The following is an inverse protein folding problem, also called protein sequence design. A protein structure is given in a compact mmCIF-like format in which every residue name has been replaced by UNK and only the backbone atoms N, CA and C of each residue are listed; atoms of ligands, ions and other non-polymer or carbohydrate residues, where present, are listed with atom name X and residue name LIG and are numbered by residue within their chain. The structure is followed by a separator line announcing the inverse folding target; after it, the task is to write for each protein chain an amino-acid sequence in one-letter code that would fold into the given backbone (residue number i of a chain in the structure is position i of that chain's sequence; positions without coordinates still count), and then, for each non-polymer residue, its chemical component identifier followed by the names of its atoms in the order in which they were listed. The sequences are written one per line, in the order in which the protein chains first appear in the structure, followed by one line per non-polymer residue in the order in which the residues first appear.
data_IF_805727926991
#
_entry.id   IF_805727926991
#
_cell.length_a   1.000
_cell.length_b   1.000
_cell.length_c   1.000
_cell.angle_alpha   90.00
_cell.angle_beta   90.00
_cell.angle_gamma   90.00
#
_symmetry.space_group_name_H-M   'P 1'
#
loop_
_entity.id
_entity.type
_entity.pdbx_description
1 polymer ?
#
# COMPACT_ATOMS: atom_id res chain seq x y z
N UNK A 1 -14.22 -13.76 -2.79
CA UNK A 1 -13.54 -13.06 -4.05
C UNK A 1 -12.07 -13.74 -3.64
N UNK A 2 -11.55 -14.53 -3.86
CA UNK A 2 -9.97 -14.97 -4.53
C UNK A 2 -9.42 -14.46 -5.03
N UNK A 3 -8.34 -13.37 -4.97
CA UNK A 3 -7.72 -11.91 -5.33
C UNK A 3 -5.98 -12.49 -4.85
N UNK A 4 -6.36 -13.62 -4.82
CA UNK A 4 -4.40 -14.23 -4.79
C UNK A 4 -4.31 -15.17 -6.43
N UNK A 5 -4.45 -13.91 -7.23
CA UNK A 5 -3.67 -14.68 -8.65
C UNK A 5 -2.85 -15.35 -8.44
N UNK A 6 -2.95 -16.51 -9.68
CA UNK A 6 -1.77 -17.48 -9.74
C UNK A 6 -0.50 -17.30 -10.22
N UNK A 7 0.00 -15.77 -10.29
CA UNK A 7 0.75 -15.12 -10.77
C UNK A 7 1.75 -14.52 -10.61
N UNK A 8 1.88 -14.52 -9.22
CA UNK A 8 2.53 -13.11 -7.75
C UNK A 8 3.99 -13.83 -7.48
N UNK A 9 4.94 -13.35 -7.81
CA UNK A 9 6.25 -13.48 -7.43
C UNK A 9 6.80 -13.78 -5.81
N UNK A 10 5.23 -13.14 -5.46
CA UNK A 10 5.48 -13.23 -3.77
C UNK A 10 3.98 -13.46 -2.94
N UNK A 11 4.37 -14.67 -2.55
CA UNK A 11 3.13 -15.41 -1.38
C UNK A 11 3.95 -15.39 -0.27
N UNK A 12 2.44 -14.58 0.52
CA UNK A 12 2.81 -14.77 2.32
C UNK A 12 2.74 -15.69 2.64
N UNK A 13 3.40 -16.62 3.55
CA UNK A 13 3.16 -17.50 4.64
C UNK A 13 2.76 -17.02 5.56
N UNK A 14 0.89 -17.07 5.53
CA UNK A 14 -0.09 -16.43 6.37
C UNK A 14 -1.32 -17.19 6.39
N UNK A 15 -1.95 -18.08 7.50
CA UNK A 15 -3.15 -18.24 7.25
C UNK A 15 -4.47 -17.41 7.31
N UNK A 16 -4.81 -16.91 5.60
CA UNK A 16 -5.88 -15.97 5.94
C UNK A 16 -7.19 -16.06 6.15
N UNK A 17 -7.53 -17.18 6.95
CA UNK A 17 -8.70 -17.86 7.65
C UNK A 17 -8.30 -17.07 9.22
N UNK A 18 -7.11 -16.81 9.09
CA UNK A 18 -7.09 -16.19 10.68
C UNK A 18 -7.27 -14.80 10.86
N UNK A 19 -7.67 -13.88 11.73
CA UNK A 19 -7.70 -12.55 12.28
C UNK A 19 -6.86 -12.11 12.95
N UNK A 20 -6.84 -10.67 12.99
CA UNK A 20 -5.78 -9.98 13.67
C UNK A 20 -5.82 -10.19 15.74
N UNK A 21 -6.94 -10.57 16.05
CA UNK A 21 -6.90 -10.95 17.32
C UNK A 21 -6.54 -12.07 17.69
N UNK A 22 -6.80 -13.31 17.02
CA UNK A 22 -5.91 -14.49 17.13
C UNK A 22 -4.52 -14.41 16.31
N UNK A 23 -3.76 -13.38 15.81
CA UNK A 23 -2.94 -13.35 15.06
C UNK A 23 -1.43 -12.69 16.22
N UNK A 24 -2.01 -11.79 16.44
CA UNK A 24 -1.48 -10.73 17.10
C UNK A 24 -2.04 -9.75 18.42
N UNK A 25 -2.64 -10.09 19.36
CA UNK A 25 -3.48 -9.44 20.27
C UNK A 25 -3.43 -8.04 20.60
N UNK A 26 -2.08 -8.19 20.52
CA UNK A 26 -1.29 -6.57 21.13
C UNK A 26 -1.10 -6.03 20.16
N UNK A 27 -1.66 -5.92 18.66
CA UNK A 27 -1.68 -4.86 17.68
C UNK A 27 -2.81 -3.60 17.90
N UNK A 28 -3.51 -4.14 19.04
CA UNK A 28 -4.56 -2.74 19.35
C UNK A 28 -4.08 -2.33 20.52
N UNK A 29 -3.39 -2.92 21.16
CA UNK A 29 -2.95 -2.25 22.71
C UNK A 29 -3.33 -0.28 22.65
N UNK A 30 -2.83 0.20 21.69
CA UNK A 30 -3.41 1.89 21.67
C UNK A 30 -5.14 1.80 21.89
N UNK A 31 -5.69 1.02 21.36
CA UNK A 31 -7.08 1.41 21.42
C UNK A 31 -7.55 1.80 22.27
N UNK A 32 -6.61 2.02 23.64
CA UNK A 32 -7.24 2.59 24.88
C UNK A 32 -7.05 4.42 25.32
N UNK A 33 -5.94 4.49 24.09
CA UNK A 33 -5.87 5.66 24.49
C UNK A 33 -6.25 6.08 22.94
N UNK A 34 -6.44 5.91 21.59
CA UNK A 34 -6.42 6.07 20.26
C UNK A 34 -8.20 5.94 20.04
N UNK A 35 -8.84 6.87 19.84
CA UNK A 35 -10.06 6.28 19.63
C UNK A 35 -10.27 5.77 18.48
N UNK A 36 -9.59 5.54 17.06
CA UNK A 36 -9.39 5.42 15.92
C UNK A 36 -8.88 4.07 15.61
N UNK A 37 -8.02 3.64 16.53
CA UNK A 37 -7.58 2.15 17.19
C UNK A 37 -8.44 1.84 17.45
N UNK A 38 -9.22 2.16 18.06
CA UNK A 38 -10.40 1.38 19.02
C UNK A 38 -10.89 0.93 18.02
N UNK A 39 -11.91 2.05 16.98
CA UNK A 39 -12.83 1.79 15.79
C UNK A 39 -12.11 0.88 15.17
N UNK A 40 -10.56 0.48 14.80
CA UNK A 40 -9.98 -0.25 13.99
C UNK A 40 -10.40 -1.84 14.40
N UNK A 41 -9.99 -1.61 16.18
CA UNK A 41 -9.94 -2.86 16.48
C UNK A 41 -11.39 -3.73 16.63
N UNK A 42 -12.67 -2.82 16.50
CA UNK A 42 -14.40 -3.23 16.37
C UNK A 42 -14.59 -3.69 15.00
N UNK A 43 -13.96 -3.28 14.29
CA UNK A 43 -14.45 -2.93 12.89
C UNK A 43 -13.32 -4.43 12.26
N UNK A 44 -12.05 -4.72 12.23
CA UNK A 44 -11.35 -5.52 11.53
C UNK A 44 -10.58 -6.78 12.75
N UNK A 45 -10.39 -6.17 13.63
CA UNK A 45 -9.88 -7.13 14.95
C UNK A 45 -10.58 -8.85 14.67
N UNK A 46 -11.40 -8.98 14.53
CA UNK A 46 -11.95 -10.57 14.26
C UNK A 46 -12.40 -10.71 12.68
N UNK A 47 -12.35 -9.87 11.99
CA UNK A 47 -12.21 -9.98 10.20
C UNK A 47 -11.06 -10.88 9.86
N UNK A 48 -11.66 -12.05 9.06
CA UNK A 48 -10.65 -12.95 8.58
C UNK A 48 -9.80 -11.79 7.45
N UNK A 49 -8.66 -12.53 7.51
CA UNK A 49 -7.53 -11.34 6.56
C UNK A 49 -7.78 -11.92 5.04
N UNK A 50 -8.18 -12.56 4.94
CA UNK A 50 -9.06 -13.41 3.78
C UNK A 50 -10.10 -12.00 3.13
N UNK A 51 -10.75 -11.66 3.21
CA UNK A 51 -11.86 -10.29 3.60
C UNK A 51 -11.49 -9.16 3.89
N UNK A 52 -10.38 -8.92 4.02
CA UNK A 52 -9.55 -7.66 4.32
C UNK A 52 -9.46 -6.94 2.65
N UNK A 53 -10.12 -5.19 2.31
CA UNK A 53 -9.89 -4.82 1.04
C UNK A 53 -8.81 -3.88 1.01
N UNK A 54 -8.42 -2.77 -0.13
CA UNK A 54 -8.03 -2.40 0.26
C UNK A 54 -7.63 -0.95 1.32
N UNK A 55 -9.18 -0.56 1.48
CA UNK A 55 -9.24 0.19 2.60
C UNK A 55 -8.71 -0.22 3.68
N UNK A 56 -9.61 -1.63 4.02
CA UNK A 56 -9.03 -2.06 5.27
C UNK A 56 -7.86 -1.96 5.43
N UNK A 57 -6.87 -2.72 4.48
CA UNK A 57 -5.45 -2.30 4.68
C UNK A 57 -4.93 -0.98 4.52
N UNK A 58 -5.60 -0.20 4.09
CA UNK A 58 -5.23 1.11 4.30
C UNK A 58 -5.03 1.93 5.18
N UNK A 59 -5.92 1.53 6.46
CA UNK A 59 -6.96 2.23 7.34
C UNK A 59 -6.15 1.92 8.17
N UNK A 60 -5.60 -0.14 8.46
CA UNK A 60 -4.89 -0.64 9.30
C UNK A 60 -3.49 0.06 9.54
N UNK A 61 -2.70 -0.29 8.18
CA UNK A 61 -1.30 0.23 7.79
C UNK A 61 -0.95 1.93 8.48
N UNK A 62 -1.45 2.60 7.99
CA UNK A 62 -1.60 4.19 8.39
C UNK A 62 -1.62 4.20 9.45
N UNK A 63 -2.44 3.14 10.35
CA UNK A 63 -2.19 3.49 11.59
C UNK A 63 -1.05 2.35 12.42
N UNK A 64 -0.12 1.89 12.20
CA UNK A 64 0.56 0.49 12.10
C UNK A 64 0.09 -0.03 12.83
N UNK A 65 -1.08 -0.85 12.87
CA UNK A 65 -1.78 -1.93 13.40
C UNK A 65 -1.75 -3.06 12.19
N UNK A 66 -0.88 -3.94 13.19
CA UNK A 66 -0.95 -5.37 12.47
C UNK A 66 0.18 -5.68 11.47
N UNK A 67 1.06 -4.60 11.40
CA UNK A 67 2.04 -4.43 10.20
C UNK A 67 2.46 -6.02 9.73
N UNK A 68 2.91 -6.84 10.22
CA UNK A 68 3.80 -8.44 10.35
C UNK A 68 2.90 -8.86 9.58
N UNK A 69 1.38 -8.82 9.63
CA UNK A 69 0.59 -9.82 8.62
C UNK A 69 -0.46 -8.60 7.51
N UNK A 70 -0.29 -7.57 7.72
CA UNK A 70 -1.06 -6.57 6.73
C UNK A 70 0.01 -6.02 5.70
N UNK A 71 1.16 -5.50 5.78
CA UNK A 71 2.09 -5.34 4.79
C UNK A 71 2.22 -6.43 4.01
N UNK A 72 2.57 -7.34 4.13
CA UNK A 72 2.43 -8.72 2.99
C UNK A 72 1.60 -8.59 2.22
N UNK A 73 0.37 -8.62 3.07
CA UNK A 73 -1.16 -8.72 1.81
C UNK A 73 -1.14 -7.64 1.17
N UNK A 74 -0.88 -6.30 1.46
CA UNK A 74 -0.63 -5.36 1.10
C UNK A 74 0.24 -5.14 -0.07
N UNK A 75 1.47 -5.72 -0.10
CA UNK A 75 2.08 -6.28 -1.14
C UNK A 75 1.62 -6.73 -2.59
N UNK A 76 0.52 -7.81 -1.78
CA UNK A 76 0.50 -9.33 -3.12
C UNK A 76 -0.76 -8.08 -3.57
N UNK A 77 -1.37 -6.79 -3.15
CA UNK A 77 -2.57 -5.93 -4.14
C UNK A 77 -1.62 -5.36 -4.68
N UNK A 78 -0.43 -4.45 -4.58
CA UNK A 78 -0.05 -3.47 -4.78
C UNK A 78 1.32 -4.08 -6.01
N UNK A 79 1.49 -5.56 -5.95
CA UNK A 79 2.26 -6.20 -7.19
C UNK A 79 1.31 -6.64 -8.17
N UNK A 80 -0.27 -6.09 -8.19
CA UNK A 80 -1.01 -6.22 -9.42
C UNK A 80 -1.50 -4.86 -9.82
N UNK A 81 -1.13 -4.14 -9.16
CA UNK A 81 -1.92 -2.55 -9.17
C UNK A 81 -1.09 -1.42 -8.26
N UNK A 82 0.22 -1.16 -8.41
CA UNK A 82 0.78 -0.08 -7.62
C UNK A 82 0.32 0.92 -7.05
N UNK A 83 -0.84 1.47 -8.11
CA UNK A 83 -1.39 2.88 -7.57
C UNK A 83 -2.81 2.42 -7.12
N UNK A 84 -3.07 1.15 -6.16
CA UNK A 84 -4.33 1.34 -6.12
C UNK A 84 -4.76 2.36 -5.48
N UNK A 85 -6.04 2.39 -5.10
CA UNK A 85 -6.52 3.75 -4.43
C UNK A 85 -7.51 2.57 -3.19
N UNK A 86 -7.03 3.14 -1.84
CA UNK A 86 -7.42 2.60 -0.95
C UNK A 86 -8.48 3.64 0.25
N UNK A 87 -7.75 4.74 0.10
CA UNK A 87 -8.35 5.90 0.73
C UNK A 87 -9.29 6.62 -0.33
N UNK A 88 -8.61 7.49 -0.78
CA UNK A 88 -9.18 9.09 -1.99
C UNK A 88 -8.29 9.15 -2.89
N UNK A 89 -7.30 8.60 -3.02
CA UNK A 89 -6.19 9.29 -3.80
C UNK A 89 -5.65 7.51 -4.73
N UNK A 90 -5.26 7.48 -5.82
CA UNK A 90 -4.56 6.50 -6.57
C UNK A 90 -2.65 6.04 -6.00
N UNK A 91 -2.56 5.34 -5.41
CA UNK A 91 -1.12 5.33 -4.63
C UNK A 91 -1.25 5.38 -3.02
N UNK A 92 -2.15 5.74 -2.47
CA UNK A 92 -2.11 6.03 -1.02
C UNK A 92 -2.42 4.83 -0.20
N UNK A 93 -2.52 3.54 -0.75
CA UNK A 93 -1.97 2.29 -0.26
C UNK A 93 -0.79 2.08 -0.11
N UNK A 94 -0.05 2.12 -1.44
CA UNK A 94 1.76 2.36 -1.09
C UNK A 94 2.04 3.11 -0.73
N UNK A 95 1.89 4.73 -0.60
CA UNK A 95 1.98 5.82 0.32
C UNK A 95 2.20 5.36 1.74
N UNK A 96 0.94 4.58 2.53
CA UNK A 96 0.77 4.00 4.01
C UNK A 96 1.63 2.98 4.14
N UNK A 97 2.13 2.22 3.22
CA UNK A 97 3.33 1.11 3.15
C UNK A 97 4.55 1.57 3.50
N UNK A 98 5.02 2.84 3.12
CA UNK A 98 6.04 3.55 2.90
C UNK A 98 6.07 4.40 4.27
N UNK A 99 5.17 4.88 4.78
CA UNK A 99 5.34 5.37 5.63
C UNK A 99 4.95 4.96 7.21
N UNK A 100 4.80 3.47 6.78
CA UNK A 100 5.15 2.64 8.20
C UNK A 100 6.15 2.59 9.66
N UNK A 101 6.03 2.08 10.44
CA UNK A 101 6.85 2.26 11.60
C UNK A 101 8.36 1.70 11.19
N UNK A 102 9.34 2.65 11.14
CA UNK A 102 10.46 2.35 10.52
C UNK A 102 10.50 1.24 11.33
N UNK A 103 10.91 1.20 12.69
CA UNK A 103 11.13 -0.18 13.41
C UNK A 103 10.77 -1.78 12.64
N UNK A 104 9.73 -1.83 12.16
CA UNK A 104 9.47 -2.67 10.97
C UNK A 104 9.84 -3.40 10.09
N UNK A 105 10.56 -2.15 9.35
CA UNK A 105 11.34 -1.83 8.11
C UNK A 105 12.80 -2.90 8.57
N UNK A 106 13.37 -2.08 9.46
CA UNK A 106 14.49 -2.61 10.20
C UNK A 106 14.59 -4.21 10.29
N UNK A 107 13.23 -4.70 10.47
CA UNK A 107 13.83 -6.22 11.00
C UNK A 107 13.19 -7.09 9.68
N UNK A 108 12.43 -6.03 8.78
CA UNK A 108 11.53 -7.00 7.24
C UNK A 108 12.36 -6.92 6.11
N UNK A 109 13.81 -6.52 6.24
CA UNK A 109 14.59 -5.62 4.83
C UNK A 109 13.97 -6.82 3.77
N UNK A 110 13.55 -8.09 3.67
CA UNK A 110 13.16 -8.95 2.50
C UNK A 110 11.83 -8.32 1.96
N UNK A 111 10.82 -7.82 2.75
CA UNK A 111 9.19 -7.05 2.21
C UNK A 111 9.89 -5.62 1.61
N UNK A 112 11.06 -4.97 2.31
CA UNK A 112 11.03 -3.78 2.02
C UNK A 112 11.84 -3.97 0.34
N UNK A 113 13.02 -5.16 -0.02
CA UNK A 113 13.22 -5.30 -1.40
C UNK A 113 11.74 -5.69 -2.52
N UNK A 114 10.99 -6.37 -1.91
CA UNK A 114 9.37 -6.31 -2.24
C UNK A 114 8.64 -4.91 -2.80
N UNK A 115 8.89 -3.98 -1.91
CA UNK A 115 8.49 -2.77 -2.11
C UNK A 115 9.06 -1.88 -3.09
N UNK A 116 10.56 -2.16 -2.86
CA UNK A 116 11.26 -1.20 -3.82
C UNK A 116 10.96 -1.56 -5.41
N UNK A 117 11.15 -3.15 -5.23
CA UNK A 117 10.94 -3.80 -7.00
C UNK A 117 9.24 -2.73 -7.19
N UNK A 118 7.95 -3.00 -6.53
CA UNK A 118 7.02 -2.04 -6.86
C UNK A 118 7.40 -0.72 -7.21
N UNK A 119 7.82 -0.34 -6.09
CA UNK A 119 8.04 1.25 -6.73
C UNK A 119 8.99 1.39 -7.64
N UNK A 120 9.87 0.78 -8.23
CA UNK A 120 10.27 0.54 -9.78
C UNK A 120 9.01 0.13 -11.23
N UNK A 121 8.72 -0.06 -10.59
CA UNK A 121 7.41 -0.15 -11.68
C UNK A 121 6.11 0.74 -11.71
N UNK A 122 6.05 1.47 -10.45
CA UNK A 122 5.09 2.61 -10.38
C UNK A 122 5.90 3.56 -10.70
N UNK A 123 6.83 4.04 -10.83
CA UNK A 123 7.67 5.03 -11.58
C UNK A 123 8.01 4.83 -13.12
N UNK A 124 7.69 4.07 -13.45
CA UNK A 124 7.94 3.38 -14.93
C UNK A 124 6.92 4.10 -16.08
N UNK A 125 5.86 3.12 -14.61
CA UNK A 125 4.44 3.39 -15.14
C UNK A 125 3.67 4.82 -15.09
N UNK A 126 4.55 5.90 -14.25
CA UNK A 126 3.91 7.15 -13.91
C UNK A 126 5.38 7.62 -15.17
N UNK A 127 6.04 7.37 -15.33
CA UNK A 127 7.02 8.35 -16.29
C UNK A 127 6.14 8.12 -17.94
N UNK A 128 5.39 6.47 -18.39
CA UNK A 128 5.24 6.38 -19.51
C UNK A 128 3.75 7.03 -19.54
N UNK A 129 2.91 7.39 -18.58
CA UNK A 129 1.64 7.96 -18.60
C UNK A 129 1.86 9.36 -18.94
N UNK A 130 3.18 10.11 -18.38
CA UNK A 130 3.32 11.40 -18.66
C UNK A 130 3.96 11.75 -19.82
N UNK A 131 4.79 10.66 -20.64
CA UNK A 131 5.09 10.95 -21.89
C UNK A 131 4.06 10.86 -22.94
N UNK A 132 2.95 10.10 -22.58
CA UNK A 132 1.69 9.85 -23.22
C UNK A 132 0.78 11.15 -23.44
N UNK A 133 0.71 11.91 -21.78
CA UNK A 133 -0.33 12.63 -22.09
C UNK A 133 0.75 14.10 -22.95
N UNK A 134 2.00 14.16 -22.81
CA UNK A 134 2.82 15.21 -23.64
C UNK A 134 2.52 14.88 -24.92
N UNK A 135 2.62 13.78 -25.61
CA UNK A 135 2.41 13.57 -26.94
C UNK A 135 0.84 13.67 -27.57
N UNK A 136 -0.26 13.95 -26.69
CA UNK A 136 -1.72 13.61 -26.74
C UNK A 136 -1.66 15.99 -26.57
N UNK A 137 -1.28 16.42 -25.75
CA UNK A 137 -1.30 17.59 -25.93
C UNK A 137 -0.47 18.39 -27.03
N UNK A 138 0.38 17.94 -27.76
CA UNK A 138 1.29 18.44 -28.83
C UNK A 138 0.48 18.25 -30.00
N UNK A 139 -0.07 17.08 -30.30
CA UNK A 139 -1.14 16.78 -31.38
C UNK A 139 -2.26 17.56 -31.52
N UNK A 140 -2.88 17.83 -30.31
CA UNK A 140 -4.01 19.28 -30.76
C UNK A 140 -5.00 18.54 -30.28
N UNK A 141 -4.70 17.00 -30.19
CA UNK A 141 -6.37 16.15 -30.31
C UNK A 141 -7.01 15.90 -28.61
N UNK A 142 -8.11 17.41 -28.51
CA UNK A 142 -8.76 17.48 -27.43
C UNK A 142 -8.69 15.40 -26.71
N UNK A 143 -8.10 14.90 -25.44
CA UNK A 143 -8.56 14.14 -24.78
C UNK A 143 -10.19 13.89 -24.43
N UNK A 144 -10.65 13.55 -25.55
CA UNK A 144 -12.06 13.22 -25.19
C UNK A 144 -12.49 12.13 -24.17
N UNK A 145 -12.61 12.44 -22.88
CA UNK A 145 -12.90 11.75 -22.11
C UNK A 145 -11.86 10.59 -21.56
N UNK A 146 -10.72 10.63 -21.55
CA UNK A 146 -9.76 9.70 -20.90
C UNK A 146 -9.46 10.54 -19.56
N UNK A 147 -9.86 9.99 -18.16
CA UNK A 147 -9.46 10.26 -17.19
C UNK A 147 -7.75 10.40 -17.17
N UNK A 148 -6.74 11.97 -17.33
CA UNK A 148 -6.11 11.80 -17.59
C UNK A 148 -5.42 11.78 -16.20
N UNK A 149 -5.34 10.15 -15.83
CA UNK A 149 -4.70 9.83 -14.54
C UNK A 149 -3.11 10.22 -14.57
N UNK A 150 -2.00 10.89 -13.98
CA UNK A 150 -1.18 11.21 -13.68
C UNK A 150 -0.52 12.81 -14.21
N UNK A 151 0.25 13.21 -13.75
CA UNK A 151 1.06 13.09 -12.46
C UNK A 151 1.15 14.25 -11.77
N UNK A 152 -0.22 14.68 -10.98
CA UNK A 152 -0.28 15.53 -10.19
C UNK A 152 -0.68 14.92 -8.97
N UNK A 153 -0.87 13.46 -9.11
CA UNK A 153 -0.55 12.64 -7.88
C UNK A 153 0.12 12.12 -7.43
N UNK A 154 1.68 11.95 -8.16
CA UNK A 154 2.85 12.00 -7.67
C UNK A 154 2.93 13.31 -6.86
N UNK A 155 2.28 13.86 -5.48
CA UNK A 155 2.44 14.98 -5.01
C UNK A 155 3.61 14.88 -3.93
N UNK A 156 3.36 16.31 -3.61
CA UNK A 156 4.88 16.18 -2.56
C UNK A 156 4.93 15.07 -1.30
N UNK A 157 3.72 14.65 -0.83
CA UNK A 157 3.64 13.57 0.20
C UNK A 157 4.28 12.28 -0.23
N UNK A 158 3.45 11.82 -1.15
CA UNK A 158 4.25 10.25 -1.78
C UNK A 158 6.31 10.28 -2.40
N UNK A 159 6.12 11.58 -3.14
CA UNK A 159 7.94 12.17 -3.20
C UNK A 159 8.54 12.18 -1.64
N UNK A 160 7.97 12.30 -0.72
CA UNK A 160 8.51 12.64 0.72
C UNK A 160 8.64 10.94 1.16
N UNK A 161 7.40 10.37 0.84
CA UNK A 161 7.52 9.13 1.47
C UNK A 161 8.42 8.11 0.67
N UNK A 162 8.55 8.43 -0.40
CA UNK A 162 9.72 7.58 -1.15
C UNK A 162 10.85 7.97 -1.04
N UNK A 163 11.45 9.34 -0.81
CA UNK A 163 12.53 9.62 -0.34
C UNK A 163 12.81 8.61 0.85
N UNK A 164 12.07 9.06 2.17
CA UNK A 164 12.29 8.41 3.41
C UNK A 164 12.74 6.97 3.18
N UNK A 165 11.49 5.93 2.39
CA UNK A 165 11.87 4.72 2.51
C UNK A 165 13.25 4.42 1.69
N UNK A 166 13.14 5.09 1.11
CA UNK A 166 14.53 4.38 0.05
C UNK A 166 16.16 4.95 0.74
N UNK A 167 15.95 5.43 1.69
CA UNK A 167 16.50 5.78 2.85
C UNK A 167 17.29 4.87 4.10
N UNK A 168 15.54 4.37 4.36
CA UNK A 168 16.03 3.85 5.72
C UNK A 168 17.23 2.28 5.34
N UNK A 169 17.37 2.23 4.73
CA UNK A 169 18.54 0.98 3.95
C UNK A 169 19.59 1.31 3.11
N UNK A 170 20.10 2.60 3.70
CA UNK A 170 21.33 2.97 3.06
C UNK A 170 22.69 3.07 3.81
N UNK A 171 23.01 1.97 4.08
CA UNK A 171 24.22 2.09 4.85
C UNK A 171 25.01 0.65 4.77
#
# INVERSE_FOLDING_TARGET
MEWISKNMAFEPDIDLRRNLLELDPGCFDDAETDDYVAMLARRLGAKPLRKFNATDLYAAIRHNVGLPWLVPLAIVRLEEEPFATAGSHPGDLLTAVMESDTRFWAERHDLWLEVVEILGRALTQATDAAEAARRVKQSGEDPETGETWMPDYLGDDFMGALLHFRGLHKE
#
